data_IF_605815914490
#
_entry.id   IF_605815914490
#
_cell.length_a   1.000
_cell.length_b   1.000
_cell.length_c   1.000
_cell.angle_alpha   90.00
_cell.angle_beta   90.00
_cell.angle_gamma   90.00
#
_symmetry.space_group_name_H-M   'P 1'
#
loop_
_entity.id
_entity.type
_entity.pdbx_description
1 polymer ?
#
# COMPACT_ATOMS: atom_id res chain seq x y z
N UNK A 1 27.44 48.50 -29.61
CA UNK A 1 26.58 48.79 -30.23
C UNK A 1 25.88 47.37 -29.86
N UNK A 2 24.40 48.07 -29.15
CA UNK A 2 23.15 48.03 -29.61
C UNK A 2 22.40 47.00 -30.11
N UNK A 3 20.51 46.43 -29.74
CA UNK A 3 20.29 46.69 -28.23
C UNK A 3 19.11 45.82 -28.48
N UNK A 4 18.52 45.91 -27.27
CA UNK A 4 17.60 44.87 -26.98
C UNK A 4 16.17 45.43 -27.37
N UNK A 5 15.05 44.55 -27.06
CA UNK A 5 13.73 44.92 -26.97
C UNK A 5 13.07 43.45 -26.56
N UNK A 6 12.26 43.92 -25.36
CA UNK A 6 11.15 43.30 -25.04
C UNK A 6 9.67 44.16 -24.83
N UNK A 7 8.94 43.08 -24.92
CA UNK A 7 7.31 43.77 -24.55
C UNK A 7 6.35 43.97 -25.54
N UNK A 8 5.29 43.46 -25.13
CA UNK A 8 3.89 43.40 -24.08
C UNK A 8 3.06 42.80 -24.45
N UNK A 9 1.94 41.82 -23.88
CA UNK A 9 1.34 42.00 -22.98
C UNK A 9 -0.40 42.33 -23.81
N UNK A 10 -1.59 41.67 -23.31
CA UNK A 10 -3.11 42.30 -23.02
C UNK A 10 -3.19 42.62 -24.33
N UNK A 11 -5.01 42.70 -24.16
CA UNK A 11 -5.94 42.81 -23.55
C UNK A 11 -7.56 41.53 -23.62
N UNK A 12 -8.11 41.26 -22.86
CA UNK A 12 -9.40 40.37 -22.96
C UNK A 12 -10.40 41.69 -23.11
N UNK A 13 -12.05 41.65 -23.62
CA UNK A 13 -12.59 42.07 -23.54
C UNK A 13 -13.90 41.49 -22.70
N UNK A 14 -14.59 42.42 -21.95
CA UNK A 14 -15.94 42.38 -21.01
C UNK A 14 -17.01 42.91 -21.71
N UNK A 15 -18.66 41.74 -22.12
CA UNK A 15 -19.65 42.90 -21.72
C UNK A 15 -20.71 42.25 -22.56
N UNK A 16 -21.79 41.80 -21.50
CA UNK A 16 -23.12 42.20 -21.31
C UNK A 16 -24.23 41.86 -23.18
N UNK A 17 -25.37 41.20 -23.28
CA UNK A 17 -26.73 41.21 -22.58
C UNK A 17 -27.67 39.99 -23.08
N UNK A 18 -28.75 40.44 -22.02
CA UNK A 18 -29.58 38.97 -22.11
C UNK A 18 -30.36 38.89 -23.34
N UNK A 19 -31.41 37.25 -23.19
CA UNK A 19 -32.41 37.56 -23.60
C UNK A 19 -33.50 36.01 -23.17
N UNK A 20 -34.54 36.35 -22.47
CA UNK A 20 -35.28 35.43 -21.56
C UNK A 20 -35.50 34.23 -22.11
N UNK A 21 -35.71 32.85 -21.81
CA UNK A 21 -37.33 32.45 -20.91
C UNK A 21 -37.23 31.43 -20.14
N UNK A 22 -37.70 30.75 -19.04
CA UNK A 22 -38.43 29.71 -18.57
C UNK A 22 -39.71 29.01 -18.92
N UNK A 23 -39.75 27.89 -18.92
CA UNK A 23 -40.49 27.42 -17.77
C UNK A 23 -39.92 25.93 -16.80
N UNK A 24 -40.83 25.89 -15.37
CA UNK A 24 -41.31 24.65 -14.57
C UNK A 24 -40.64 23.68 -14.51
N UNK A 25 -39.76 23.16 -13.36
CA UNK A 25 -39.70 22.04 -12.96
C UNK A 25 -39.60 22.27 -11.42
N UNK A 26 -41.31 20.89 -10.88
CA UNK A 26 -40.77 21.26 -9.37
C UNK A 26 -40.07 20.49 -8.63
N UNK A 27 -40.30 19.84 -7.45
CA UNK A 27 -39.44 20.53 -6.26
C UNK A 27 -38.69 19.10 -6.03
N UNK A 28 -37.20 19.59 -5.83
CA UNK A 28 -36.87 18.35 -5.19
C UNK A 28 -36.27 18.69 -3.78
N UNK A 29 -37.10 18.39 -2.70
CA UNK A 29 -36.41 18.48 -1.31
C UNK A 29 -34.66 17.43 -1.18
N UNK A 30 -34.24 18.58 -1.12
CA UNK A 30 -33.01 18.75 -0.50
C UNK A 30 -32.80 18.48 1.12
N UNK A 31 -32.58 17.91 2.02
CA UNK A 31 -32.46 17.81 3.00
C UNK A 31 -31.11 17.03 3.30
N UNK A 32 -29.88 17.35 3.37
CA UNK A 32 -28.35 17.10 3.35
C UNK A 32 -28.84 16.25 4.68
N UNK A 33 -27.95 14.88 5.15
CA UNK A 33 -27.17 14.89 5.78
C UNK A 33 -26.10 13.95 5.94
N UNK A 34 -25.41 14.58 4.81
CA UNK A 34 -23.74 13.56 5.05
C UNK A 34 -23.24 12.63 6.13
N UNK A 35 -23.66 11.61 6.13
CA UNK A 35 -23.06 11.19 7.27
C UNK A 35 -21.56 10.61 6.49
N UNK A 36 -20.66 11.57 6.87
CA UNK A 36 -19.12 11.22 6.54
C UNK A 36 -19.15 9.73 7.77
N UNK A 37 -19.10 8.74 6.70
CA UNK A 37 -18.52 7.48 7.63
C UNK A 37 -17.32 7.57 7.38
N UNK A 38 -16.86 8.52 8.68
CA UNK A 38 -15.39 8.36 8.76
C UNK A 38 -14.61 6.60 9.10
N UNK A 39 -14.16 6.71 8.09
CA UNK A 39 -13.47 5.05 8.00
C UNK A 39 -12.20 5.29 8.41
N UNK A 40 -11.93 4.79 9.48
CA UNK A 40 -11.22 4.91 11.06
C UNK A 40 -10.66 3.56 10.33
N UNK A 41 -9.15 3.52 9.96
CA UNK A 41 -8.19 2.49 9.51
C UNK A 41 -8.63 1.88 10.96
N UNK A 42 -9.19 0.89 11.44
CA UNK A 42 -9.33 -0.25 12.48
C UNK A 42 -7.69 -0.95 11.79
N UNK A 43 -7.03 -0.51 12.56
CA UNK A 43 -5.97 -1.71 12.28
C UNK A 43 -6.23 -3.03 12.46
N UNK A 44 -6.83 -4.14 11.71
CA UNK A 44 -6.78 -5.29 12.93
C UNK A 44 -5.76 -6.11 13.11
N UNK A 45 -5.17 -5.93 14.45
CA UNK A 45 -4.03 -6.96 14.45
C UNK A 45 -5.06 -8.42 14.59
N UNK A 46 -4.93 -8.88 13.69
CA UNK A 46 -5.80 -10.55 13.75
C UNK A 46 -5.03 -11.37 14.32
N UNK A 47 -4.90 -12.05 15.57
CA UNK A 47 -4.35 -13.18 15.83
C UNK A 47 -4.81 -14.31 14.93
N UNK A 48 -3.99 -14.65 14.06
CA UNK A 48 -4.37 -15.50 13.25
C UNK A 48 -5.08 -17.14 14.05
N UNK A 49 -5.61 -18.07 14.29
CA UNK A 49 -5.77 -19.47 13.93
C UNK A 49 -4.42 -19.81 13.75
N UNK A 50 -3.98 -20.72 15.23
CA UNK A 50 -2.96 -21.25 15.08
C UNK A 50 -2.41 -22.62 13.62
N UNK A 51 -4.01 -22.94 13.19
CA UNK A 51 -4.43 -24.11 12.40
C UNK A 51 -4.04 -23.46 10.57
N UNK A 52 -4.06 -22.32 10.80
CA UNK A 52 -4.16 -22.00 9.11
C UNK A 52 -2.40 -22.46 8.64
N UNK A 53 -2.35 -22.58 7.26
CA UNK A 53 -0.56 -22.77 7.35
C UNK A 53 0.11 -21.28 7.11
N UNK A 54 1.22 -21.46 6.68
CA UNK A 54 2.08 -20.62 6.08
C UNK A 54 2.72 -21.20 4.95
N UNK A 55 2.15 -21.16 4.21
CA UNK A 55 2.75 -21.93 2.82
C UNK A 55 3.90 -21.57 2.03
N UNK A 56 4.50 -20.19 2.41
CA UNK A 56 5.88 -19.79 1.74
C UNK A 56 6.58 -19.91 2.96
N UNK A 57 8.25 -20.42 2.44
CA UNK A 57 9.60 -20.69 3.09
C UNK A 57 10.48 -19.87 2.47
N UNK A 58 11.27 -19.23 2.84
CA UNK A 58 12.29 -19.04 2.83
C UNK A 58 13.01 -17.79 3.71
N UNK A 59 13.57 -17.20 3.05
CA UNK A 59 14.23 -15.52 4.20
C UNK A 59 13.55 -14.08 3.77
N UNK A 60 13.60 -13.61 4.98
CA UNK A 60 13.44 -12.29 4.44
C UNK A 60 14.69 -11.40 4.54
N UNK A 61 14.95 -10.55 4.14
CA UNK A 61 15.73 -9.58 3.92
C UNK A 61 15.45 -7.86 4.25
N UNK A 62 16.11 -7.56 5.31
CA UNK A 62 15.07 -6.27 5.64
C UNK A 62 16.14 -5.05 5.63
N UNK A 63 15.73 -4.16 5.06
CA UNK A 63 16.60 -3.07 4.62
C UNK A 63 16.80 -1.95 6.13
N UNK A 64 18.20 -1.69 5.86
CA UNK A 64 18.72 -0.83 6.52
C UNK A 64 18.06 1.04 6.80
N UNK A 65 18.13 1.56 7.32
CA UNK A 65 17.75 2.89 7.48
C UNK A 65 18.33 3.87 6.52
N UNK A 66 19.00 3.38 6.17
CA UNK A 66 20.07 4.17 4.86
C UNK A 66 19.51 3.26 3.36
N UNK A 67 19.38 2.21 3.48
CA UNK A 67 18.73 1.98 2.11
C UNK A 67 17.34 2.36 2.55
N UNK A 68 16.42 3.02 2.88
CA UNK A 68 15.45 3.12 2.96
C UNK A 68 14.43 2.33 4.07
N UNK A 69 14.97 1.59 4.75
CA UNK A 69 14.42 0.96 5.58
C UNK A 69 13.27 1.54 7.00
N UNK A 70 13.56 0.85 8.07
CA UNK A 70 12.61 1.10 9.33
C UNK A 70 14.10 1.97 9.49
N UNK A 71 13.73 3.11 10.11
CA UNK A 71 14.45 3.46 11.37
C UNK A 71 15.35 2.77 12.91
N UNK A 72 14.24 2.67 13.22
CA UNK A 72 14.04 1.28 14.24
C UNK A 72 15.15 -0.03 14.14
N UNK A 73 15.55 -0.28 13.04
CA UNK A 73 15.93 -1.91 12.37
C UNK A 73 14.97 -2.52 11.91
N UNK A 74 15.65 -4.07 12.22
CA UNK A 74 15.00 -5.02 11.74
C UNK A 74 13.54 -5.27 12.68
N UNK A 75 12.16 -6.13 12.84
CA UNK A 75 11.76 -6.23 14.39
C UNK A 75 12.25 -6.34 14.92
N UNK A 76 12.53 -6.15 16.40
CA UNK A 76 13.00 -6.71 17.20
C UNK A 76 11.96 -7.81 18.18
N UNK A 77 12.37 -8.70 19.25
CA UNK A 77 10.94 -9.21 19.88
C UNK A 77 10.87 -8.88 21.72
N UNK A 78 10.20 -8.00 21.58
CA UNK A 78 9.24 -8.26 22.76
C UNK A 78 7.80 -8.75 22.16
N UNK A 79 7.90 -8.89 21.04
CA UNK A 79 6.45 -9.12 20.28
C UNK A 79 6.49 -11.14 20.36
N UNK A 80 6.39 -11.63 20.45
CA UNK A 80 5.73 -13.29 20.85
C UNK A 80 4.44 -13.17 19.58
N UNK A 81 5.02 -12.43 18.22
CA UNK A 81 3.18 -12.32 17.35
C UNK A 81 4.28 -11.78 16.12
N UNK A 82 3.61 -12.66 15.14
CA UNK A 82 3.45 -12.76 14.40
C UNK A 82 3.97 -11.69 13.17
N UNK A 83 4.63 -11.13 12.50
CA UNK A 83 4.99 -10.08 11.84
C UNK A 83 3.98 -9.25 10.27
N UNK A 84 2.82 -8.65 10.47
CA UNK A 84 1.94 -8.40 9.96
C UNK A 84 2.44 -6.98 8.76
N UNK A 85 2.22 -7.05 8.05
CA UNK A 85 2.48 -5.54 7.02
C UNK A 85 1.86 -5.85 5.54
N UNK A 86 1.79 -4.60 4.87
CA UNK A 86 1.31 -4.85 3.56
C UNK A 86 2.89 -5.33 2.57
N UNK A 87 1.99 -6.19 1.39
CA UNK A 87 3.06 -6.59 0.49
C UNK A 87 2.68 -6.64 -0.63
N UNK A 88 3.57 -6.84 -1.78
CA UNK A 88 3.09 -6.70 -3.14
C UNK A 88 3.86 -7.83 -3.85
N UNK A 89 3.32 -8.59 -5.33
CA UNK A 89 4.80 -9.15 -5.71
C UNK A 89 4.91 -8.33 -7.11
N UNK A 90 6.12 -8.09 -7.65
CA UNK A 90 6.55 -7.56 -8.79
C UNK A 90 5.93 -8.27 -9.98
N UNK A 91 5.80 -7.83 -10.94
CA UNK A 91 5.43 -6.62 -11.63
C UNK A 91 4.90 -5.66 -10.75
N UNK A 92 3.61 -6.05 -10.07
CA UNK A 92 2.81 -5.04 -9.60
C UNK A 92 3.94 -4.05 -8.35
N UNK A 93 3.13 -3.07 -7.98
CA UNK A 93 3.12 -2.12 -6.83
C UNK A 93 2.27 -1.84 -5.69
N UNK A 94 2.69 -0.81 -4.57
CA UNK A 94 1.94 -1.22 -3.64
C UNK A 94 0.58 -0.07 -4.24
N UNK A 95 0.89 0.39 -5.22
CA UNK A 95 -0.60 1.47 -5.94
C UNK A 95 -1.60 0.05 -6.49
N UNK A 96 -0.96 -0.98 -7.09
CA UNK A 96 -1.71 -1.69 -8.06
C UNK A 96 -1.53 -3.53 -7.22
N UNK A 97 -1.09 -3.71 -6.71
CA UNK A 97 -1.13 -5.08 -6.26
C UNK A 97 -0.46 -5.27 -4.57
N UNK A 98 -1.15 -4.47 -4.02
CA UNK A 98 -0.91 -4.62 -2.31
C UNK A 98 -1.72 -5.29 -1.41
N UNK A 99 -1.16 -6.15 -0.70
CA UNK A 99 -2.48 -7.07 0.25
C UNK A 99 -1.96 -7.19 1.67
N UNK A 100 -2.14 -7.65 2.26
CA UNK A 100 -2.01 -8.05 3.47
C UNK A 100 -1.10 -9.30 3.72
N UNK A 101 0.21 -9.15 4.49
CA UNK A 101 0.75 -10.38 4.23
C UNK A 101 1.94 -10.67 5.65
N UNK A 102 1.76 -11.69 6.44
CA UNK A 102 2.33 -12.22 7.99
C UNK A 102 3.23 -13.24 7.37
N UNK A 103 4.12 -12.63 8.20
CA UNK A 103 5.70 -13.42 8.38
C UNK A 103 5.60 -13.87 9.80
N UNK A 104 6.64 -15.05 10.01
CA UNK A 104 6.60 -15.77 11.06
C UNK A 104 8.43 -16.41 11.40
N UNK A 105 8.94 -16.65 12.91
CA UNK A 105 9.71 -17.73 12.74
C UNK A 105 10.79 -16.52 12.27
N UNK A 106 10.99 -15.24 12.85
CA UNK A 106 11.97 -14.16 12.24
C UNK A 106 12.82 -14.40 13.45
N UNK A 107 13.88 -13.82 12.89
CA UNK A 107 15.08 -13.68 14.34
C UNK A 107 15.15 -12.61 14.67
N UNK A 108 14.98 -12.17 15.81
CA UNK A 108 14.75 -10.32 16.30
C UNK A 108 16.14 -10.10 16.17
N UNK A 109 16.01 -8.72 15.70
CA UNK A 109 16.88 -7.74 15.32
C UNK A 109 17.52 -8.05 14.04
N UNK A 110 17.55 -9.32 13.51
CA UNK A 110 18.39 -9.68 12.52
C UNK A 110 17.62 -8.84 11.31
N UNK A 111 18.78 -8.72 10.55
CA UNK A 111 18.93 -8.01 9.00
C UNK A 111 18.46 -9.09 8.13
N UNK A 112 19.02 -10.63 8.31
CA UNK A 112 18.51 -11.73 7.61
C UNK A 112 18.19 -12.35 8.70
N UNK A 113 16.85 -12.91 7.96
CA UNK A 113 16.14 -14.43 9.28
C UNK A 113 15.69 -14.68 8.02
N UNK A 114 15.36 -16.74 8.21
CA UNK A 114 14.56 -17.38 7.79
C UNK A 114 13.03 -16.69 8.90
N UNK A 115 12.36 -17.17 7.43
CA UNK A 115 10.94 -16.94 7.78
C UNK A 115 9.82 -17.80 7.23
N UNK A 116 8.76 -17.39 7.73
CA UNK A 116 7.70 -18.55 6.83
C UNK A 116 6.56 -17.31 6.86
N UNK A 117 6.31 -17.66 5.34
CA UNK A 117 5.09 -15.94 5.21
C UNK A 117 3.71 -16.41 4.88
N UNK A 118 2.55 -16.24 4.85
CA UNK A 118 1.59 -16.01 4.19
C UNK A 118 0.51 -14.76 3.63
N UNK A 119 -0.37 -14.80 2.62
CA UNK A 119 -1.47 -13.88 2.77
C UNK A 119 -1.98 -14.12 3.37
N UNK A 120 -2.68 -12.81 4.29
CA UNK A 120 -3.76 -12.57 5.07
C UNK A 120 -5.40 -12.97 4.40
N UNK A 121 -5.93 -12.23 3.50
CA UNK A 121 -6.73 -12.20 2.71
C UNK A 121 -7.04 -12.31 1.80
N UNK A 122 -5.87 -12.67 0.95
CA UNK A 122 -6.18 -12.88 -0.55
C UNK A 122 -5.74 -14.18 -0.75
N UNK A 123 -6.32 -15.02 -2.04
CA UNK A 123 -5.59 -16.19 -2.19
C UNK A 123 -4.20 -16.12 -3.31
N UNK A 124 -3.05 -17.04 -3.18
CA UNK A 124 -2.24 -17.06 -3.86
C UNK A 124 -2.21 -17.57 -5.49
N UNK A 125 -3.03 -16.71 -6.19
CA UNK A 125 -3.37 -16.33 -7.53
C UNK A 125 -3.61 -15.08 -8.14
N UNK A 126 -3.21 -14.72 -9.39
CA UNK A 126 -3.27 -13.73 -10.20
C UNK A 126 -2.36 -12.41 -9.96
N UNK A 127 -1.95 -11.48 -9.47
CA UNK A 127 -1.42 -10.27 -8.75
C UNK A 127 -0.86 -10.59 -7.78
N UNK A 128 -0.92 -11.78 -7.20
CA UNK A 128 -0.71 -11.99 -5.67
C UNK A 128 -0.14 -13.54 -5.58
N UNK A 129 0.39 -13.87 -7.16
CA UNK A 129 0.79 -15.44 -7.37
C UNK A 129 1.76 -15.27 -6.81
N UNK A 130 2.48 -16.16 -5.54
CA UNK A 130 4.15 -16.57 -5.17
C UNK A 130 4.27 -17.95 -5.75
N UNK A 131 5.23 -18.09 -6.08
CA UNK A 131 5.93 -19.36 -6.42
C UNK A 131 7.31 -19.16 -5.74
N UNK A 132 8.08 -20.74 -5.85
CA UNK A 132 9.48 -20.64 -5.81
C UNK A 132 10.18 -19.96 -6.24
N UNK A 133 10.87 -19.04 -5.98
CA UNK A 133 11.92 -18.07 -6.15
C UNK A 133 11.08 -16.57 -6.61
N UNK A 134 10.17 -16.53 -6.11
CA UNK A 134 9.44 -15.30 -6.04
C UNK A 134 9.74 -14.31 -4.57
N UNK A 135 10.26 -13.01 -5.64
CA UNK A 135 10.60 -12.05 -4.35
C UNK A 135 9.11 -11.30 -4.00
N UNK A 136 8.56 -11.01 -2.52
CA UNK A 136 7.80 -10.13 -2.04
C UNK A 136 7.96 -9.23 -1.55
N UNK A 137 7.63 -7.98 -2.04
CA UNK A 137 7.89 -6.73 -1.24
C UNK A 137 7.47 -6.19 -0.32
N UNK A 138 8.07 -6.65 0.85
CA UNK A 138 7.12 -6.22 2.38
C UNK A 138 7.35 -4.73 2.73
N UNK A 139 6.03 -3.91 2.30
CA UNK A 139 6.00 -2.76 2.89
C UNK A 139 5.26 -2.30 4.11
N UNK A 140 6.03 -0.85 4.56
CA UNK A 140 4.70 -0.10 5.69
C UNK A 140 4.29 1.33 5.08
N UNK A 141 3.07 1.00 4.72
CA UNK A 141 2.77 1.91 4.23
C UNK A 141 3.16 1.76 2.62
N UNK A 142 2.90 2.61 1.79
CA UNK A 142 3.65 2.40 0.36
C UNK A 142 5.01 2.56 0.40
N UNK A 143 6.05 2.41 1.65
CA UNK A 143 7.18 2.31 1.49
C UNK A 143 8.15 0.76 1.51
N UNK A 144 8.87 0.44 0.54
CA UNK A 144 9.44 -1.16 1.07
C UNK A 144 9.94 -0.66 2.18
N UNK A 145 9.94 -1.83 3.34
CA UNK A 145 11.16 -1.73 4.57
C UNK A 145 11.71 -3.54 4.41
N UNK A 146 11.53 -4.51 3.34
CA UNK A 146 11.89 -5.74 3.17
C UNK A 146 11.76 -6.39 2.16
N UNK A 147 12.44 -7.43 1.69
CA UNK A 147 12.03 -8.55 0.94
C UNK A 147 12.22 -9.42 1.58
N UNK A 148 10.73 -10.71 1.06
CA UNK A 148 11.16 -12.13 1.14
C UNK A 148 11.33 -12.67 0.17
N UNK A 149 12.33 -13.80 0.37
CA UNK A 149 12.29 -14.58 -1.26
C UNK A 149 11.98 -15.94 -0.67
N UNK A 150 11.09 -16.13 -1.57
CA UNK A 150 10.53 -17.49 -1.49
C UNK A 150 11.67 -18.74 -2.07
N UNK A 151 11.91 -19.76 -0.90
CA UNK A 151 12.69 -21.27 -1.57
C UNK A 151 11.35 -22.31 -1.60
N UNK A 152 10.56 -21.92 -1.25
CA UNK A 152 9.27 -23.29 -1.15
C UNK A 152 8.14 -22.72 -1.05
N UNK A 153 6.92 -23.67 -1.69
CA UNK A 153 5.53 -23.18 -1.34
C UNK A 153 4.89 -24.26 -1.25
N UNK A 154 4.38 -24.91 0.27
CA UNK A 154 3.85 -25.77 0.31
C UNK A 154 2.18 -25.95 -0.32
N UNK A 155 1.91 -26.92 -0.89
CA UNK A 155 0.49 -26.93 -1.02
C UNK A 155 0.10 -27.61 0.68
N UNK A 156 -0.92 -27.11 0.81
CA UNK A 156 -2.14 -27.17 2.05
C UNK A 156 -2.79 -28.20 2.05
#
# INVERSE_FOLDING_TARGET
MCRSRRCASAPLPVGRSACRSAPAGGPGTGTDSGREAQLGILVFVAKLPDDVPFPFRGRVVWLTAEQGGRSSGPPRADDKVDYAANAFVPPHTAQSGLASFVLRNLTPGALVSLAEGRWLVVENAGPYQIEPGTVVVITEGSKPVGYFHVEDVRSG
#
